data_IF_202567993682
#
_entry.id   IF_202567993682
#
_cell.length_a   1.000
_cell.length_b   1.000
_cell.length_c   1.000
_cell.angle_alpha   90.00
_cell.angle_beta   90.00
_cell.angle_gamma   90.00
#
_symmetry.space_group_name_H-M   'P 1'
#
loop_
_entity.id
_entity.type
_entity.pdbx_description
1 polymer ?
#
# COMPACT_ATOMS: atom_id res chain seq x y z
N UNK A 1 2.19 -3.71 25.58
CA UNK A 1 2.83 -4.92 24.80
C UNK A 1 2.07 -6.42 24.89
N UNK A 2 0.58 -6.30 25.00
CA UNK A 2 0.21 -7.32 25.97
C UNK A 2 -1.25 -7.76 25.18
N UNK A 3 -1.51 -8.35 23.99
CA UNK A 3 -2.81 -8.29 23.33
C UNK A 3 -2.60 -9.50 22.36
N UNK A 4 -1.56 -9.93 22.01
CA UNK A 4 -1.32 -11.29 20.90
C UNK A 4 -1.19 -12.02 21.54
N UNK A 5 -2.51 -13.11 22.09
CA UNK A 5 -2.83 -14.38 22.95
C UNK A 5 -4.47 -14.26 23.30
N UNK A 6 -4.80 -14.67 22.09
CA UNK A 6 -6.16 -15.92 22.35
C UNK A 6 -6.63 -16.39 21.43
N UNK A 7 -6.09 -16.70 20.12
CA UNK A 7 -6.13 -17.37 19.27
C UNK A 7 -6.95 -19.25 19.36
N UNK A 8 -5.91 -19.51 20.09
CA UNK A 8 -6.06 -21.05 20.62
C UNK A 8 -7.52 -21.53 21.48
N UNK A 9 -8.12 -20.71 22.44
CA UNK A 9 -9.17 -21.19 23.49
C UNK A 9 -10.98 -21.31 23.07
N UNK A 10 -11.01 -21.30 21.97
CA UNK A 10 -12.71 -21.29 21.27
C UNK A 10 -12.80 -22.63 20.89
N UNK A 11 -11.84 -22.93 20.25
CA UNK A 11 -12.22 -24.16 19.11
C UNK A 11 -11.95 -25.73 19.35
N UNK A 12 -11.23 -25.81 20.53
CA UNK A 12 -11.05 -27.22 20.98
C UNK A 12 -12.08 -27.99 21.61
N UNK A 13 -13.47 -27.94 21.93
CA UNK A 13 -14.63 -28.71 22.26
C UNK A 13 -15.28 -29.22 21.18
N UNK A 14 -14.96 -29.36 20.50
CA UNK A 14 -15.51 -30.72 19.70
C UNK A 14 -14.58 -31.20 18.23
N UNK A 15 -14.62 -32.40 17.82
CA UNK A 15 -14.31 -33.08 16.51
C UNK A 15 -12.89 -33.21 16.52
N UNK A 16 -12.33 -33.94 17.07
CA UNK A 16 -11.55 -35.33 15.94
C UNK A 16 -10.56 -35.33 14.91
N UNK A 17 -9.63 -35.27 15.19
CA UNK A 17 -8.37 -35.99 14.21
C UNK A 17 -8.63 -36.24 12.82
N UNK A 18 -8.35 -34.75 11.69
CA UNK A 18 -8.22 -35.50 10.67
C UNK A 18 -8.23 -34.05 9.91
N UNK A 19 -7.17 -32.96 9.68
CA UNK A 19 -6.94 -31.69 8.59
C UNK A 19 -5.72 -30.88 8.93
N UNK A 20 -4.59 -31.30 10.00
CA UNK A 20 -3.78 -30.33 10.00
C UNK A 20 -3.28 -29.14 8.69
N UNK A 21 -3.64 -29.79 7.73
CA UNK A 21 -3.25 -28.30 6.79
C UNK A 21 -4.21 -27.79 6.47
N UNK A 22 -5.41 -27.63 6.81
CA UNK A 22 -6.90 -26.75 6.90
C UNK A 22 -5.92 -25.51 8.08
N UNK A 23 -5.63 -25.38 9.01
CA UNK A 23 -4.89 -24.46 10.01
C UNK A 23 -4.07 -23.45 9.30
N UNK A 24 -3.72 -23.79 8.33
CA UNK A 24 -2.95 -22.45 7.64
C UNK A 24 -2.80 -21.66 6.65
N UNK A 25 -4.06 -22.19 5.55
CA UNK A 25 -5.05 -22.03 4.68
C UNK A 25 -5.78 -20.60 5.28
N UNK A 26 -6.05 -20.47 6.85
CA UNK A 26 -6.69 -19.33 7.42
C UNK A 26 -6.37 -18.39 7.42
N UNK A 27 -5.08 -18.07 7.85
CA UNK A 27 -4.14 -17.13 7.65
C UNK A 27 -3.38 -16.45 6.74
N UNK A 28 -3.86 -16.93 5.58
CA UNK A 28 -3.34 -16.38 3.92
C UNK A 28 -4.51 -16.28 3.15
N UNK A 29 -5.98 -16.47 4.01
CA UNK A 29 -6.99 -15.76 3.09
C UNK A 29 -8.04 -14.24 3.51
N UNK A 30 -6.74 -13.50 4.30
CA UNK A 30 -7.42 -12.32 4.76
C UNK A 30 -7.38 -11.25 3.64
N UNK A 31 -8.29 -10.72 3.29
CA UNK A 31 -9.17 -9.87 2.52
C UNK A 31 -8.00 -8.59 2.38
N UNK A 32 -7.17 -8.43 3.61
CA UNK A 32 -6.80 -6.83 3.86
C UNK A 32 -5.91 -6.93 4.73
N UNK A 33 -4.58 -7.54 4.30
CA UNK A 33 -2.91 -7.98 4.41
C UNK A 33 -2.53 -6.08 3.88
N UNK A 34 -1.52 -5.65 4.58
CA UNK A 34 -1.77 -3.95 4.47
C UNK A 34 -0.51 -3.99 3.53
N UNK A 35 -0.04 -5.52 2.59
CA UNK A 35 0.65 -5.18 1.84
C UNK A 35 0.18 -6.17 0.48
N UNK A 36 -0.52 -6.91 0.53
CA UNK A 36 -1.40 -7.55 -0.46
C UNK A 36 -2.70 -6.95 -1.29
N UNK A 37 -3.37 -6.32 -0.63
CA UNK A 37 -4.36 -5.52 -0.74
C UNK A 37 -5.79 -6.26 -1.29
N UNK A 38 -6.71 -5.81 -1.72
CA UNK A 38 -8.55 -5.63 -1.42
C UNK A 38 -9.13 -7.03 -2.78
N UNK A 39 -9.89 -7.81 -2.24
CA UNK A 39 -10.38 -9.12 -2.84
C UNK A 39 -12.12 -8.12 -2.97
N UNK A 40 -12.90 -9.35 -3.54
CA UNK A 40 -14.91 -8.29 -3.09
C UNK A 40 -15.68 -8.99 -2.94
N UNK A 41 -17.37 -8.84 -2.08
CA UNK A 41 -18.05 -9.60 -1.43
C UNK A 41 -19.43 -9.62 -1.87
N UNK A 42 -20.65 -9.74 -2.08
CA UNK A 42 -22.09 -9.58 -2.22
C UNK A 42 -22.84 -8.59 -2.19
N UNK A 43 -23.75 -8.33 -2.80
CA UNK A 43 -24.57 -6.62 -2.80
C UNK A 43 -25.61 -6.97 -2.20
N UNK A 44 -26.31 -6.05 -1.56
CA UNK A 44 -27.86 -5.67 -0.91
C UNK A 44 -27.16 -5.54 0.35
N UNK A 45 -26.01 -5.50 1.18
CA UNK A 45 -25.51 -5.33 2.42
C UNK A 45 -25.91 -4.70 3.18
N UNK A 46 -25.41 -3.53 2.74
CA UNK A 46 -24.99 -2.09 3.03
C UNK A 46 -26.33 -1.66 4.03
N UNK A 47 -27.17 -1.64 4.23
CA UNK A 47 -28.61 -0.81 4.89
C UNK A 47 -28.40 -2.03 6.55
N UNK A 48 -27.49 -2.92 6.79
CA UNK A 48 -27.70 -3.80 7.80
C UNK A 48 -26.56 -3.87 8.46
N UNK A 49 -25.34 -3.07 7.88
CA UNK A 49 -24.20 -3.30 8.50
C UNK A 49 -23.71 -1.86 9.72
N UNK A 50 -24.17 -1.06 8.92
CA UNK A 50 -24.21 0.15 10.05
C UNK A 50 -24.61 0.42 11.73
N UNK A 51 -25.51 -0.74 11.77
CA UNK A 51 -26.54 -0.87 13.13
C UNK A 51 -25.64 -1.86 13.95
N UNK A 52 -24.57 -2.90 13.46
CA UNK A 52 -24.57 -3.85 13.83
C UNK A 52 -23.06 -3.85 14.75
N UNK A 53 -23.60 -3.70 16.55
CA UNK A 53 -22.15 -3.44 16.85
C UNK A 53 -21.44 -4.96 17.45
N UNK A 54 -21.81 -6.46 16.51
CA UNK A 54 -21.31 -7.46 16.59
C UNK A 54 -20.46 -7.95 15.13
N UNK A 55 -20.10 -7.09 14.47
CA UNK A 55 -19.37 -6.82 13.25
C UNK A 55 -18.10 -6.25 13.10
N UNK A 56 -17.02 -6.47 13.01
CA UNK A 56 -16.31 -6.22 13.41
C UNK A 56 -15.25 -5.09 12.44
N UNK A 57 -14.54 -4.30 12.62
CA UNK A 57 -14.07 -2.91 12.07
C UNK A 57 -13.41 -3.09 10.87
N UNK A 58 -12.58 -4.41 10.67
CA UNK A 58 -11.98 -5.55 9.57
C UNK A 58 -13.11 -5.62 8.53
N UNK A 59 -14.46 -6.00 8.69
CA UNK A 59 -15.87 -6.27 8.12
C UNK A 59 -16.36 -5.11 7.23
N UNK A 60 -16.46 -3.85 8.25
CA UNK A 60 -16.66 -2.59 7.91
C UNK A 60 -15.82 -2.23 6.71
N UNK A 61 -14.58 -2.54 7.02
CA UNK A 61 -13.73 -2.00 6.11
C UNK A 61 -13.79 -2.92 4.71
N UNK A 62 -13.91 -4.32 4.86
CA UNK A 62 -14.74 -5.39 3.72
C UNK A 62 -15.70 -4.83 3.35
N UNK A 63 -16.54 -3.61 3.83
CA UNK A 63 -17.56 -3.65 2.87
C UNK A 63 -16.98 -2.20 1.86
N UNK A 64 -16.20 -1.38 2.56
CA UNK A 64 -16.04 0.07 2.17
C UNK A 64 -15.27 -0.20 0.51
N UNK A 65 -14.22 -1.53 0.68
CA UNK A 65 -13.61 -0.91 -0.50
C UNK A 65 -14.27 -2.22 -2.00
N UNK A 66 -15.31 -2.09 -1.83
CA UNK A 66 -15.24 -3.72 -2.06
C UNK A 66 -16.78 -3.56 -2.75
N UNK A 67 -17.82 -2.99 -3.05
CA UNK A 67 -19.01 -2.63 -3.59
C UNK A 67 -18.85 -1.09 -4.26
N UNK A 68 -19.78 -1.05 -5.05
CA UNK A 68 -19.67 0.67 -5.81
C UNK A 68 -20.45 0.89 -4.60
N UNK A 69 -20.09 2.18 -3.69
CA UNK A 69 -20.95 2.56 -2.85
C UNK A 69 -21.63 3.88 -3.06
N UNK A 70 -22.70 3.62 -2.61
CA UNK A 70 -23.74 4.93 -2.89
C UNK A 70 -22.71 6.12 -1.89
N UNK A 71 -22.68 7.21 -3.07
CA UNK A 71 -22.13 8.36 -2.69
C UNK A 71 -22.56 9.35 -1.53
N UNK A 72 -23.83 9.26 -1.23
CA UNK A 72 -24.67 9.75 -0.06
C UNK A 72 -24.09 8.70 1.39
N UNK A 73 -24.05 7.37 1.30
CA UNK A 73 -23.54 6.51 2.68
C UNK A 73 -22.41 7.10 2.81
N UNK A 74 -21.45 7.33 1.79
CA UNK A 74 -19.73 7.38 1.62
C UNK A 74 -20.05 8.50 2.89
N UNK A 75 -20.66 9.62 2.63
CA UNK A 75 -20.52 11.23 2.95
C UNK A 75 -21.20 10.65 4.80
N UNK A 76 -22.47 9.80 5.02
CA UNK A 76 -23.28 9.26 6.37
C UNK A 76 -21.40 8.71 6.94
N UNK A 77 -21.28 7.99 6.47
CA UNK A 77 -19.95 7.35 7.12
C UNK A 77 -18.89 7.89 7.43
N UNK A 78 -18.48 8.93 6.43
CA UNK A 78 -17.54 10.28 7.23
C UNK A 78 -17.90 11.54 8.03
N UNK A 79 -19.21 10.93 8.86
CA UNK A 79 -19.64 11.57 10.22
C UNK A 79 -19.68 10.89 10.93
N UNK A 80 -19.05 9.69 10.95
CA UNK A 80 -19.14 8.19 11.83
C UNK A 80 -18.53 8.81 13.14
N UNK A 81 -18.71 8.63 14.35
CA UNK A 81 -17.68 8.98 15.92
C UNK A 81 -16.57 7.59 15.90
N UNK A 82 -16.58 6.71 14.91
CA UNK A 82 -15.38 5.75 14.76
C UNK A 82 -14.43 6.63 13.46
N UNK A 83 -13.41 6.90 14.08
CA UNK A 83 -11.98 7.31 13.65
C UNK A 83 -11.30 6.23 12.70
N UNK A 84 -11.89 5.36 12.62
CA UNK A 84 -11.15 3.97 11.51
C UNK A 84 -12.91 4.22 10.61
N UNK A 85 -13.90 4.28 11.11
CA UNK A 85 -14.56 4.31 9.89
C UNK A 85 -14.53 5.75 9.29
N UNK A 86 -14.08 6.48 9.22
CA UNK A 86 -13.86 7.95 8.42
C UNK A 86 -12.63 7.84 7.68
N UNK A 87 -11.32 6.81 8.24
CA UNK A 87 -10.36 6.44 8.14
C UNK A 87 -10.48 6.01 6.57
N UNK A 88 -11.38 4.84 6.86
CA UNK A 88 -11.83 3.93 5.63
C UNK A 88 -12.64 4.20 4.55
N UNK A 89 -13.38 5.28 5.28
CA UNK A 89 -13.64 6.49 3.81
C UNK A 89 -12.79 7.24 2.93
N UNK A 90 -11.89 8.09 3.73
CA UNK A 90 -10.61 8.65 3.07
C UNK A 90 -9.82 7.63 2.10
N UNK A 91 -9.70 6.01 2.28
CA UNK A 91 -9.14 5.28 1.81
C UNK A 91 -9.89 4.66 0.38
N UNK A 92 -11.29 4.91 0.61
CA UNK A 92 -12.00 4.49 -0.53
C UNK A 92 -12.20 4.66 -1.80
N UNK A 93 -11.78 4.76 -2.64
CA UNK A 93 -11.34 5.34 -4.37
C UNK A 93 -13.02 6.03 -4.71
N UNK A 94 -14.01 5.51 -4.46
CA UNK A 94 -15.22 6.53 -5.02
C UNK A 94 -15.32 7.01 -4.08
N UNK A 95 -15.11 7.66 -2.97
CA UNK A 95 -15.17 8.89 -2.04
C UNK A 95 -15.50 10.32 -2.48
N UNK A 96 -16.78 10.55 -2.81
CA UNK A 96 -16.95 12.10 -3.44
C UNK A 96 -15.84 13.29 -2.83
N UNK A 97 -15.55 14.11 -4.04
CA UNK A 97 -14.49 15.26 -3.55
C UNK A 97 -15.17 16.01 -2.35
N UNK A 98 -16.55 16.15 -2.03
CA UNK A 98 -16.97 17.27 -0.87
C UNK A 98 -16.42 16.03 0.23
N UNK A 99 -16.95 15.34 0.27
CA UNK A 99 -16.93 14.15 1.46
C UNK A 99 -15.04 14.24 1.77
N UNK A 100 -13.98 13.87 0.83
CA UNK A 100 -12.83 14.39 1.03
C UNK A 100 -11.99 15.35 1.57
N UNK A 101 -13.10 16.84 0.99
CA UNK A 101 -12.91 17.94 1.56
C UNK A 101 -13.23 18.11 2.78
N UNK A 102 -13.92 17.63 3.29
CA UNK A 102 -14.47 17.09 4.73
C UNK A 102 -13.67 16.70 5.79
N UNK A 103 -13.25 15.25 5.43
CA UNK A 103 -12.18 14.52 5.88
C UNK A 103 -10.82 15.15 5.97
N UNK A 104 -10.39 16.08 5.07
CA UNK A 104 -8.87 16.44 4.58
C UNK A 104 -9.21 17.84 6.16
N UNK A 105 -10.18 18.19 6.61
CA UNK A 105 -10.61 18.86 7.50
C UNK A 105 -10.70 18.70 8.98
N UNK A 106 -10.71 16.79 9.48
CA UNK A 106 -10.88 15.81 10.15
C UNK A 106 -10.72 16.15 11.44
N UNK A 107 -10.84 16.28 12.65
CA UNK A 107 -9.45 16.57 13.77
C UNK A 107 -8.57 15.71 13.86
N UNK A 108 -8.34 14.07 13.63
CA UNK A 108 -7.54 13.01 13.79
C UNK A 108 -6.89 13.17 13.04
N UNK A 109 -5.36 13.11 13.08
CA UNK A 109 -4.31 13.20 11.87
C UNK A 109 -4.48 11.74 11.36
N UNK A 110 -4.60 10.95 11.71
CA UNK A 110 -4.96 9.58 10.37
C UNK A 110 -5.71 9.49 9.89
N UNK A 111 -7.23 10.14 10.04
CA UNK A 111 -7.83 10.36 8.59
C UNK A 111 -7.45 11.89 7.69
N UNK A 112 -6.54 12.90 8.65
CA UNK A 112 -5.85 13.66 7.59
C UNK A 112 -5.20 13.12 6.34
N UNK A 113 -3.98 12.04 7.13
CA UNK A 113 -2.55 11.32 6.63
C UNK A 113 -3.61 10.70 5.57
N UNK A 114 -4.89 9.65 5.77
CA UNK A 114 -5.48 8.66 4.94
C UNK A 114 -5.59 9.47 3.60
N UNK A 115 -6.48 10.63 4.05
CA UNK A 115 -7.08 11.40 2.99
C UNK A 115 -5.96 12.31 2.13
N UNK A 116 -4.75 12.29 2.60
CA UNK A 116 -3.91 12.92 1.65
C UNK A 116 -3.67 12.89 0.49
N UNK A 117 -2.73 11.09 0.09
CA UNK A 117 -2.87 10.91 -1.16
C UNK A 117 -4.13 10.39 -2.18
N UNK A 118 -5.02 10.65 -1.22
CA UNK A 118 -6.60 10.28 -1.98
C UNK A 118 -6.72 11.02 -3.89
N UNK A 119 -6.57 9.75 -4.67
CA UNK A 119 -6.67 10.97 -6.16
C UNK A 119 -7.92 12.07 -6.59
N UNK A 120 -9.19 11.85 -5.87
CA UNK A 120 -10.47 12.21 -5.74
C UNK A 120 -10.12 13.52 -4.85
N UNK A 121 -9.17 14.06 -4.34
CA UNK A 121 -8.82 15.22 -3.59
C UNK A 121 -8.98 16.22 -4.05
N UNK A 122 -9.50 17.47 -4.14
CA UNK A 122 -9.20 18.64 -5.04
C UNK A 122 -7.80 18.96 -4.76
N UNK A 123 -7.71 19.82 -5.52
CA UNK A 123 -5.75 20.70 -5.14
C UNK A 123 -6.24 21.67 -4.27
N UNK A 124 -6.76 22.61 -3.68
CA UNK A 124 -7.07 23.51 -2.95
C UNK A 124 -7.08 22.77 -1.42
N UNK A 125 -7.76 21.50 -1.36
CA UNK A 125 -7.54 20.79 0.13
C UNK A 125 -6.30 19.68 0.27
N UNK A 126 -5.85 19.56 -0.66
CA UNK A 126 -4.53 18.97 -0.64
C UNK A 126 -3.36 20.66 -0.53
N UNK A 127 -3.44 21.31 -1.36
CA UNK A 127 -2.42 22.31 -0.40
C UNK A 127 -2.78 23.02 1.52
N UNK A 128 -4.07 22.57 1.32
CA UNK A 128 -4.58 22.51 2.84
C UNK A 128 -3.69 21.66 3.69
N UNK A 129 -3.91 20.57 3.71
CA UNK A 129 -2.55 19.13 3.71
C UNK A 129 -1.68 19.32 3.98
N UNK A 130 -0.83 19.95 2.53
CA UNK A 130 0.86 20.48 2.60
C UNK A 130 1.37 21.18 3.19
N UNK A 131 0.41 21.79 4.26
CA UNK A 131 0.55 22.89 5.34
C UNK A 131 0.13 21.89 6.70
N UNK A 132 -0.24 20.89 7.01
CA UNK A 132 -0.95 20.73 8.16
C UNK A 132 0.48 20.62 9.47
N UNK A 133 0.01 20.73 10.50
CA UNK A 133 0.56 20.52 11.67
C UNK A 133 1.42 19.34 11.66
N UNK A 134 1.02 18.49 11.44
CA UNK A 134 1.91 17.19 11.21
C UNK A 134 2.21 16.93 10.03
N UNK A 135 3.78 16.48 10.46
CA UNK A 135 4.56 16.08 9.63
C UNK A 135 4.30 14.85 8.62
N UNK A 136 3.23 13.78 9.53
CA UNK A 136 2.85 12.40 8.69
C UNK A 136 2.01 13.03 7.78
N UNK A 137 0.78 14.13 7.79
CA UNK A 137 0.11 14.50 6.88
C UNK A 137 0.42 15.35 5.91
N UNK A 138 1.84 15.91 5.74
CA UNK A 138 2.32 16.59 4.83
C UNK A 138 3.16 15.74 4.00
N UNK A 139 3.90 14.77 4.45
CA UNK A 139 4.29 13.76 4.00
C UNK A 139 3.41 12.69 3.08
N UNK A 140 2.13 12.45 3.46
CA UNK A 140 1.37 11.80 2.56
C UNK A 140 0.55 12.66 1.80
N UNK A 141 0.73 14.09 1.88
CA UNK A 141 0.18 15.06 1.09
C UNK A 141 0.96 15.17 -0.27
N UNK A 142 2.83 14.75 -0.07
CA UNK A 142 3.36 15.13 -1.42
C UNK A 142 3.42 13.66 -2.04
N UNK A 143 2.60 12.41 -1.42
CA UNK A 143 2.37 10.98 -2.15
C UNK A 143 1.19 11.00 -2.79
N UNK A 144 0.56 12.40 -3.08
CA UNK A 144 -0.68 12.32 -3.52
C UNK A 144 -0.62 12.44 -5.22
N UNK A 145 -1.12 11.68 -6.23
CA UNK A 145 -1.04 11.57 -7.61
C UNK A 145 -1.69 13.01 -7.94
N UNK A 146 -2.24 13.80 -7.16
CA UNK A 146 -2.36 15.36 -7.86
C UNK A 146 -0.94 16.64 -8.25
N UNK A 147 -0.14 15.69 -7.95
CA UNK A 147 1.59 16.36 -7.91
C UNK A 147 1.27 15.84 -9.29
N UNK A 148 2.01 17.14 -10.12
CA UNK A 148 2.54 17.01 -11.43
C UNK A 148 4.65 17.17 -11.12
N UNK A 149 5.08 16.34 -12.66
CA UNK A 149 6.61 15.98 -12.26
C UNK A 149 7.62 17.21 -12.06
N UNK A 150 7.29 18.72 -12.48
CA UNK A 150 7.61 19.71 -12.26
C UNK A 150 7.79 20.51 -11.14
N UNK A 151 6.37 20.00 -10.31
CA UNK A 151 6.55 20.23 -9.22
C UNK A 151 6.88 19.52 -8.14
N UNK A 152 7.05 18.52 -8.30
CA UNK A 152 8.24 17.59 -7.40
C UNK A 152 9.29 17.78 -7.73
N UNK A 153 9.92 18.02 -8.33
CA UNK A 153 11.33 18.48 -8.61
C UNK A 153 11.17 20.32 -7.95
N UNK A 154 9.99 20.86 -8.02
CA UNK A 154 10.37 22.11 -7.17
C UNK A 154 10.35 21.80 -5.89
N UNK A 155 9.60 21.34 -5.12
CA UNK A 155 9.43 20.52 -4.12
C UNK A 155 10.98 19.98 -3.17
N UNK A 156 11.80 18.81 -4.21
CA UNK A 156 13.13 18.51 -3.94
C UNK A 156 13.65 19.46 -3.93
N UNK A 157 13.99 20.44 -4.67
CA UNK A 157 15.03 22.15 -5.08
C UNK A 157 14.94 22.51 -3.79
N UNK A 158 13.32 23.10 -3.30
CA UNK A 158 12.66 23.75 -2.02
C UNK A 158 13.59 22.90 -0.46
N UNK A 159 13.91 21.89 -0.99
CA UNK A 159 14.62 21.18 0.20
C UNK A 159 13.30 19.76 0.91
N UNK A 160 12.25 19.88 0.57
CA UNK A 160 11.54 18.77 0.81
C UNK A 160 11.87 17.65 1.03
N UNK A 161 11.33 16.41 2.28
CA UNK A 161 12.08 14.77 2.25
C UNK A 161 11.81 14.10 0.50
N UNK A 162 13.01 13.52 0.37
CA UNK A 162 13.50 12.79 -0.88
C UNK A 162 12.68 11.26 -0.73
N UNK A 163 12.32 10.78 0.32
CA UNK A 163 11.84 9.59 0.28
C UNK A 163 10.25 9.68 0.37
N UNK A 164 9.59 11.28 0.60
CA UNK A 164 8.15 11.15 0.21
C UNK A 164 8.21 11.32 -1.14
N UNK A 165 8.73 12.03 -1.82
CA UNK A 165 8.70 12.72 -2.99
C UNK A 165 8.98 11.21 -4.24
N UNK A 166 10.26 10.34 -3.13
CA UNK A 166 10.48 8.98 -4.01
C UNK A 166 8.80 7.88 -4.03
N UNK A 167 7.94 8.11 -3.11
CA UNK A 167 6.84 7.71 -2.72
C UNK A 167 5.70 8.02 -3.39
N UNK A 168 6.01 9.07 -4.60
CA UNK A 168 5.24 9.76 -5.48
C UNK A 168 4.88 8.75 -6.53
N UNK A 169 3.42 8.43 -7.03
CA UNK A 169 3.51 7.50 -8.42
C UNK A 169 3.61 8.68 -9.71
N UNK A 170 3.56 9.53 -9.49
CA UNK A 170 4.18 10.75 -10.83
C UNK A 170 6.10 10.94 -10.64
N UNK A 171 6.56 10.60 -9.61
CA UNK A 171 7.43 11.31 -9.90
C UNK A 171 8.71 10.52 -10.48
N UNK A 172 9.20 11.44 -11.47
CA UNK A 172 9.72 10.71 -13.14
C UNK A 172 11.12 10.30 -12.48
N UNK A 173 11.35 9.14 -12.68
CA UNK A 173 12.78 8.40 -13.23
C UNK A 173 14.07 9.00 -12.58
N UNK A 174 14.39 10.25 -13.27
CA UNK A 174 15.41 11.33 -13.47
C UNK A 174 15.24 11.92 -11.85
N UNK A 175 14.13 12.46 -11.26
CA UNK A 175 14.06 12.41 -10.02
C UNK A 175 14.34 12.03 -8.62
N UNK A 176 14.00 10.19 -9.18
CA UNK A 176 14.07 9.44 -8.28
C UNK A 176 15.44 8.96 -8.07
N UNK A 177 16.44 8.97 -9.40
CA UNK A 177 17.97 9.19 -8.99
C UNK A 177 18.52 10.37 -8.77
N UNK A 178 17.82 11.04 -8.87
CA UNK A 178 18.59 12.55 -8.50
C UNK A 178 18.19 12.58 -6.83
N UNK A 179 17.02 11.89 -5.89
CA UNK A 179 17.16 11.55 -5.02
C UNK A 179 18.28 10.40 -4.77
N UNK A 180 18.17 9.61 -5.47
CA UNK A 180 19.08 8.51 -4.51
C UNK A 180 20.44 9.03 -4.61
N UNK A 181 21.04 9.34 -5.22
CA UNK A 181 22.29 10.26 -5.45
C UNK A 181 22.62 11.53 -4.60
N UNK A 182 21.87 11.96 -4.03
CA UNK A 182 21.91 12.80 -3.15
C UNK A 182 22.50 12.97 -1.64
N UNK A 183 21.95 11.53 -1.39
CA UNK A 183 22.77 11.01 0.20
C UNK A 183 21.70 11.64 1.23
N UNK A 184 20.71 12.30 0.51
CA UNK A 184 19.84 12.52 1.21
C UNK A 184 18.20 12.23 1.77
N UNK A 185 18.33 10.80 1.09
CA UNK A 185 16.96 9.60 1.91
C UNK A 185 17.44 9.06 3.00
N UNK A 186 16.27 8.64 3.72
CA UNK A 186 16.37 7.57 4.91
C UNK A 186 16.60 6.51 4.49
N UNK A 187 16.16 5.57 5.79
CA UNK A 187 16.87 4.05 5.36
C UNK A 187 15.43 3.23 4.77
N UNK A 188 14.00 4.71 4.32
CA UNK A 188 12.69 4.09 3.63
C UNK A 188 12.88 4.47 2.52
N UNK A 189 14.29 4.91 2.14
CA UNK A 189 14.46 5.42 -0.15
C UNK A 189 14.62 4.23 -0.32
N UNK A 190 15.23 3.10 0.04
CA UNK A 190 15.06 1.83 -0.61
C UNK A 190 14.03 1.19 -0.95
N UNK A 191 12.73 1.04 0.08
CA UNK A 191 11.49 0.71 -0.35
C UNK A 191 10.82 1.41 -1.41
N UNK A 192 10.77 2.99 -1.30
CA UNK A 192 9.86 3.86 -1.79
C UNK A 192 10.21 3.79 -3.62
N UNK A 193 11.83 3.67 -4.07
CA UNK A 193 12.08 3.45 -4.74
C UNK A 193 11.88 2.08 -5.32
N UNK A 194 11.76 0.58 -4.60
CA UNK A 194 11.49 -0.36 -5.03
C UNK A 194 10.10 -0.97 -5.48
N UNK A 195 9.00 -0.12 -4.83
CA UNK A 195 7.70 0.47 -4.85
C UNK A 195 7.23 0.96 -6.08
N UNK A 196 8.23 1.71 -6.79
CA UNK A 196 7.67 2.90 -7.80
C UNK A 196 7.37 2.56 -9.04
N UNK A 197 5.99 2.85 -9.78
CA UNK A 197 6.06 2.73 -10.47
C UNK A 197 7.04 2.93 -11.78
N UNK A 198 7.44 4.26 -11.81
CA UNK A 198 8.56 5.19 -12.49
C UNK A 198 9.81 4.48 -12.36
N UNK A 199 10.03 3.12 -11.97
CA UNK A 199 11.36 2.53 -11.26
C UNK A 199 12.19 1.94 -12.91
N UNK A 200 12.95 1.99 -13.09
CA UNK A 200 14.13 1.86 -14.02
C UNK A 200 15.76 0.43 -13.84
N UNK A 201 16.03 0.24 -14.28
CA UNK A 201 16.96 -0.94 -14.31
C UNK A 201 18.22 -0.22 -13.18
N UNK A 202 18.44 1.26 -13.57
CA UNK A 202 19.46 2.00 -13.13
C UNK A 202 18.99 2.36 -11.57
N UNK A 203 17.54 2.31 -10.99
CA UNK A 203 16.70 2.47 -9.59
C UNK A 203 16.93 1.07 -9.37
N UNK A 204 16.91 0.07 -10.15
CA UNK A 204 16.78 -1.68 -9.86
C UNK A 204 18.38 -1.40 -8.87
N UNK A 205 19.02 -1.58 -9.98
CA UNK A 205 20.88 -1.27 -9.17
C UNK A 205 21.33 -0.56 -8.36
N UNK A 206 20.29 0.30 -8.03
CA UNK A 206 20.96 1.77 -7.02
C UNK A 206 20.07 0.70 -5.54
N UNK A 207 18.88 -0.03 -5.79
CA UNK A 207 18.06 -0.87 -4.72
C UNK A 207 18.70 -2.34 -4.06
N UNK A 208 19.75 -2.42 -5.52
CA UNK A 208 20.48 -3.89 -5.10
C UNK A 208 21.56 -3.52 -4.29
N UNK A 209 22.45 -2.61 -4.75
CA UNK A 209 23.63 -2.27 -4.08
C UNK A 209 23.69 -1.37 -2.83
N UNK A 210 22.22 -1.06 -1.99
CA UNK A 210 21.98 -0.13 -1.10
C UNK A 210 21.24 -0.43 -0.04
N UNK A 211 20.14 -1.77 -0.81
CA UNK A 211 19.14 -1.62 -0.43
C UNK A 211 19.02 -2.83 0.74
N UNK A 212 17.73 -3.22 2.03
CA UNK A 212 18.01 -4.11 2.56
C UNK A 212 17.52 -5.48 1.66
N UNK A 213 17.51 -6.57 2.53
CA UNK A 213 16.76 -7.85 1.64
C UNK A 213 15.28 -7.48 1.87
N UNK A 214 14.06 -6.55 2.76
CA UNK A 214 12.59 -6.41 2.25
C UNK A 214 13.58 -5.19 1.11
N UNK A 215 14.13 -4.28 0.95
CA UNK A 215 13.70 -3.92 0.02
C UNK A 215 13.74 -4.64 -1.51
N UNK A 216 14.66 -5.58 -1.70
CA UNK A 216 14.57 -6.85 -2.63
C UNK A 216 13.42 -7.30 -2.55
N UNK A 217 12.89 -8.00 -1.72
CA UNK A 217 11.70 -8.59 -1.58
C UNK A 217 10.64 -7.88 -2.47
N UNK A 218 10.65 -6.37 -1.90
CA UNK A 218 10.12 -5.05 -2.54
C UNK A 218 10.35 -5.24 -3.99
N UNK A 219 11.30 -4.98 -4.21
CA UNK A 219 11.39 -5.30 -5.97
C UNK A 219 10.74 -5.94 -6.28
N UNK A 220 10.71 -7.73 -6.10
CA UNK A 220 10.01 -8.89 -6.56
C UNK A 220 8.52 -8.91 -6.37
N UNK A 221 7.91 -7.61 -5.78
CA UNK A 221 7.04 -7.23 -5.74
C UNK A 221 6.37 -6.19 -6.83
N UNK A 222 7.65 -5.70 -7.33
CA UNK A 222 7.21 -4.73 -8.44
C UNK A 222 6.73 -5.08 -9.90
N UNK A 223 5.57 -5.12 -10.34
CA UNK A 223 5.17 -5.50 -11.71
C UNK A 223 6.30 -5.04 -13.26
N UNK A 224 6.67 -4.10 -12.58
CA UNK A 224 7.39 -3.11 -13.95
C UNK A 224 9.30 -4.11 -13.53
N UNK A 225 9.52 -4.85 -12.52
CA UNK A 225 10.80 -5.14 -12.60
C UNK A 225 11.83 -5.93 -13.50
N UNK A 226 12.90 -5.24 -14.12
CA UNK A 226 12.78 -5.94 -15.40
C UNK A 226 13.64 -7.42 -15.07
N UNK A 227 13.48 -8.34 -16.19
CA UNK A 227 14.10 -9.58 -15.96
C UNK A 227 15.68 -9.81 -15.81
N UNK A 228 16.68 -9.51 -16.25
CA UNK A 228 17.93 -9.17 -15.76
C UNK A 228 17.87 -9.36 -14.34
N UNK A 229 17.54 -8.08 -13.56
CA UNK A 229 17.21 -7.94 -11.77
C UNK A 229 16.74 -9.26 -11.85
N UNK A 230 15.02 -9.67 -11.40
CA UNK A 230 14.74 -11.19 -11.29
C UNK A 230 15.46 -12.39 -11.32
N UNK A 231 16.57 -12.11 -12.57
CA UNK A 231 17.49 -13.42 -12.68
C UNK A 231 18.56 -13.44 -11.84
N UNK A 232 19.07 -12.29 -11.66
CA UNK A 232 20.12 -12.28 -10.58
C UNK A 232 19.59 -12.43 -9.50
N UNK A 233 18.31 -11.69 -8.91
CA UNK A 233 17.83 -11.99 -7.63
C UNK A 233 17.76 -13.59 -6.98
N UNK A 234 17.36 -14.64 -8.62
CA UNK A 234 16.85 -15.82 -8.40
C UNK A 234 18.51 -16.59 -7.65
N UNK A 235 19.49 -15.88 -7.76
CA UNK A 235 20.94 -16.10 -7.14
C UNK A 235 21.13 -15.58 -6.07
N UNK A 236 20.37 -14.84 -5.23
CA UNK A 236 20.97 -14.18 -4.11
C UNK A 236 21.35 -15.11 -3.13
N UNK A 237 22.08 -14.43 -2.21
CA UNK A 237 22.61 -15.23 -1.31
C UNK A 237 21.50 -15.65 -0.07
N UNK A 238 21.08 -15.11 0.47
CA UNK A 238 19.43 -15.41 1.13
C UNK A 238 18.36 -15.85 0.18
N UNK A 239 18.23 -17.17 1.11
CA UNK A 239 17.90 -18.40 -0.05
C UNK A 239 16.28 -18.08 -0.05
N UNK A 240 15.68 -17.52 0.96
CA UNK A 240 14.22 -16.87 0.89
C UNK A 240 13.94 -15.44 -0.63
N UNK A 241 14.80 -14.86 -0.51
CA UNK A 241 15.25 -14.07 -1.71
C UNK A 241 15.18 -14.64 -3.10
N UNK A 242 16.06 -15.84 -3.15
CA UNK A 242 16.33 -16.52 -4.20
C UNK A 242 15.43 -17.13 -4.31
N UNK A 243 14.09 -17.91 -3.69
CA UNK A 243 13.46 -18.59 -3.76
C UNK A 243 12.15 -17.90 -4.27
N UNK A 244 11.75 -16.67 -3.82
CA UNK A 244 10.66 -15.94 -4.02
C UNK A 244 11.07 -15.02 -5.49
N UNK A 245 12.10 -15.12 -5.68
CA UNK A 245 12.33 -14.24 -7.28
C UNK A 245 12.58 -15.78 -8.18
N UNK A 246 12.52 -17.19 -8.11
CA UNK A 246 12.42 -18.49 -9.08
C UNK A 246 10.65 -18.10 -9.12
N UNK A 247 9.89 -18.15 -8.03
CA UNK A 247 8.54 -18.33 -8.09
C UNK A 247 8.05 -16.98 -8.90
N UNK A 248 7.90 -15.73 -8.81
CA UNK A 248 7.84 -14.42 -9.29
C UNK A 248 8.53 -14.91 -10.98
N UNK A 249 10.02 -14.89 -11.39
CA UNK A 249 9.87 -15.40 -13.12
C UNK A 249 8.83 -17.21 -13.73
N UNK A 250 8.43 -17.73 -12.54
CA UNK A 250 7.11 -18.82 -12.66
C UNK A 250 6.25 -17.97 -13.32
N UNK A 251 5.87 -17.54 -12.69
CA UNK A 251 4.41 -16.88 -12.42
C UNK A 251 4.31 -15.75 -13.90
N UNK A 252 5.61 -15.59 -14.07
CA UNK A 252 5.69 -14.28 -15.42
C UNK A 252 5.64 -14.88 -16.27
N UNK A 253 6.50 -16.48 -17.01
CA UNK A 253 6.61 -17.26 -17.72
C UNK A 253 5.22 -18.18 -18.23
N UNK A 254 4.24 -18.11 -17.24
CA UNK A 254 3.17 -18.75 -17.07
C UNK A 254 2.15 -17.53 -17.68
N UNK A 255 2.09 -16.81 -17.17
CA UNK A 255 1.69 -15.46 -17.47
C UNK A 255 2.07 -14.88 -19.08
N UNK A 256 2.88 -15.12 -20.02
CA UNK A 256 3.46 -15.44 -21.12
C UNK A 256 4.71 -13.65 -21.10
N UNK A 257 4.80 -13.39 -20.09
CA UNK A 257 5.97 -12.50 -19.71
C UNK A 257 7.25 -13.35 -19.60
N UNK A 258 7.86 -13.81 -20.66
CA UNK A 258 8.91 -14.97 -20.97
C UNK A 258 9.92 -13.84 -20.10
N UNK A 259 10.49 -14.31 -18.76
CA UNK A 259 11.69 -14.20 -17.89
C UNK A 259 12.57 -15.39 -17.81
N UNK A 260 13.04 -15.93 -18.88
CA UNK A 260 13.44 -17.09 -18.21
C UNK A 260 14.79 -17.25 -17.43
N UNK A 261 14.72 -17.94 -16.26
CA UNK A 261 16.25 -18.56 -15.86
C UNK A 261 16.21 -19.72 -16.43
N UNK A 262 17.47 -19.42 -17.08
CA UNK A 262 18.22 -20.10 -17.53
C UNK A 262 18.53 -21.55 -16.80
N UNK A 263 18.31 -22.58 -16.91
CA UNK A 263 18.96 -24.16 -15.78
C UNK A 263 17.99 -24.30 -14.82
N UNK A 264 17.23 -25.36 -15.25
CA UNK A 264 16.65 -26.58 -14.76
C UNK A 264 16.68 -27.62 -15.74
N UNK A 265 16.67 -28.73 -15.58
CA UNK A 265 16.77 -29.84 -17.04
C UNK A 265 15.52 -30.30 -17.41
#
# INVERSE_FOLDING_TARGET
MTHWRNCSRRWLSGLVLTGALAALAGCINDAFDPWLGPRRPREGTERYLSTRPDVSESDKYNFLQRQPIAPELLADLAQSPSRDTRAYVAMNPATPADTLVALAADPDIGVRQYTAPHPGLPRAALLRLFADPSALVRDAAVASPVWQAEELWTLYRQGHAGDAIAGNPNAPAALLMAIARSGRGSSLLGYQLARSPQITPEIEAFVLASGSGTDKLTLLNNPRLSCPTLLDLAKDPEPHIAQRARETAEERDSAGRRCRVKGRP
#
